data_IF_395856147932
#
_entry.id   IF_395856147932
#
_cell.length_a   1.000
_cell.length_b   1.000
_cell.length_c   1.000
_cell.angle_alpha   90.00
_cell.angle_beta   90.00
_cell.angle_gamma   90.00
#
_symmetry.space_group_name_H-M   'P 1'
#
loop_
_entity.id
_entity.type
_entity.pdbx_description
1 polymer ?
#
# COMPACT_ATOMS: atom_id res chain seq x y z
N UNK A 1 20.78 -4.72 -6.34
CA UNK A 1 20.12 -5.43 -5.25
C UNK A 1 18.68 -6.58 -5.45
N UNK A 2 19.16 -8.00 -4.90
CA UNK A 2 18.28 -8.55 -5.13
C UNK A 2 16.90 -8.96 -3.95
N UNK A 3 15.96 -8.55 -4.72
CA UNK A 3 15.12 -8.28 -3.44
C UNK A 3 13.37 -9.33 -3.68
N UNK A 4 12.96 -9.67 -2.83
CA UNK A 4 11.84 -10.79 -3.05
C UNK A 4 10.10 -10.03 -3.28
N UNK A 5 9.52 -9.95 -3.71
CA UNK A 5 8.27 -8.77 -3.76
C UNK A 5 7.21 -9.97 -3.44
N UNK A 6 6.16 -9.49 -2.46
CA UNK A 6 5.00 -10.63 -2.35
C UNK A 6 3.95 -9.47 -1.34
N UNK A 7 2.64 -10.42 -0.98
CA UNK A 7 2.30 -10.16 -0.15
C UNK A 7 1.66 -10.43 1.00
N UNK A 8 1.38 -9.47 2.04
CA UNK A 8 1.27 -10.00 3.33
C UNK A 8 -0.24 -9.29 4.22
N UNK A 9 -0.50 -9.96 5.09
CA UNK A 9 -1.41 -9.51 5.36
C UNK A 9 -1.18 -7.87 6.35
N UNK A 10 -1.96 -6.88 5.97
CA UNK A 10 -1.67 -5.38 6.46
C UNK A 10 -1.97 -5.66 8.31
N UNK A 11 -1.17 -5.04 9.28
CA UNK A 11 -1.80 -5.32 10.55
C UNK A 11 -2.83 -4.13 11.03
N UNK A 12 -2.66 -3.51 9.92
CA UNK A 12 -3.50 -2.20 10.57
C UNK A 12 -5.22 -2.47 9.46
N UNK A 13 -5.16 -2.97 8.45
CA UNK A 13 -6.73 -2.67 8.11
C UNK A 13 -7.04 -4.70 7.38
N UNK A 14 -6.32 -5.42 7.49
CA UNK A 14 -6.32 -7.15 7.62
C UNK A 14 -6.51 -6.97 5.92
N UNK A 15 -6.14 -6.41 5.60
CA UNK A 15 -6.19 -6.57 3.90
C UNK A 15 -4.99 -6.97 3.31
N UNK A 16 -4.38 -7.12 1.86
CA UNK A 16 -3.07 -7.09 1.32
C UNK A 16 -2.42 -6.11 1.61
N UNK A 17 -0.98 -5.96 2.19
CA UNK A 17 -0.20 -5.03 2.12
C UNK A 17 0.87 -5.86 1.12
N UNK A 18 1.38 -4.46 0.51
CA UNK A 18 3.15 -5.26 -0.21
C UNK A 18 4.17 -5.36 0.36
N UNK A 19 5.15 -5.98 0.40
CA UNK A 19 6.36 -6.22 0.96
C UNK A 19 7.28 -6.45 -0.23
N UNK A 20 8.40 -5.88 -0.14
CA UNK A 20 9.45 -5.85 -0.95
C UNK A 20 10.89 -5.44 -0.01
N UNK A 21 11.27 -7.18 0.35
CA UNK A 21 12.19 -8.02 1.40
C UNK A 21 13.71 -7.97 0.85
N UNK A 22 14.44 -7.11 1.18
CA UNK A 22 16.07 -6.86 0.65
C UNK A 22 16.61 -8.00 1.44
N UNK A 23 16.49 -9.26 1.23
CA UNK A 23 16.86 -10.50 1.96
C UNK A 23 18.46 -10.66 2.16
N UNK A 24 19.28 -9.57 1.47
CA UNK A 24 20.80 -9.73 1.81
C UNK A 24 21.55 -8.95 3.09
N UNK A 25 20.48 -7.87 2.78
CA UNK A 25 20.89 -6.31 4.00
C UNK A 25 19.55 -6.49 4.84
N UNK A 26 18.84 -7.55 4.63
CA UNK A 26 17.74 -7.33 5.61
C UNK A 26 16.99 -5.90 5.88
N UNK A 27 16.92 -5.26 5.02
CA UNK A 27 15.75 -4.17 4.68
C UNK A 27 14.18 -4.27 3.99
N UNK A 28 13.65 -3.89 4.54
CA UNK A 28 12.11 -4.72 4.46
C UNK A 28 11.67 -3.38 4.08
N UNK A 29 10.07 -3.54 3.18
CA UNK A 29 9.15 -1.99 2.78
C UNK A 29 8.55 -2.91 2.91
N UNK A 30 7.10 -2.73 3.77
CA UNK A 30 5.64 -3.14 3.82
C UNK A 30 5.00 -1.81 3.76
N UNK A 31 3.73 -1.86 2.44
CA UNK A 31 2.83 -0.81 2.09
C UNK A 31 1.52 -1.38 1.73
N UNK A 32 0.98 -0.73 2.70
CA UNK A 32 -0.86 -1.16 2.20
C UNK A 32 -1.32 0.33 1.24
N UNK A 33 -1.86 -0.79 0.28
CA UNK A 33 -2.45 0.83 -0.97
C UNK A 33 -3.83 0.84 -0.06
N UNK A 34 -4.79 0.56 0.74
CA UNK A 34 -5.37 0.57 0.95
C UNK A 34 -5.70 1.53 2.64
N UNK A 35 -5.41 0.84 3.81
CA UNK A 35 -5.47 2.32 4.70
C UNK A 35 -3.90 2.89 4.90
N UNK A 36 -3.08 3.08 3.75
CA UNK A 36 -1.83 3.80 3.96
C UNK A 36 -1.00 3.16 4.99
N UNK A 37 -1.18 2.48 5.50
CA UNK A 37 -0.17 1.81 6.45
C UNK A 37 1.36 1.27 6.10
N UNK A 38 2.26 1.65 6.79
CA UNK A 38 3.89 1.48 6.42
C UNK A 38 4.97 0.79 7.21
N UNK A 39 5.23 0.12 7.15
CA UNK A 39 7.07 -0.14 7.54
C UNK A 39 7.83 -0.12 6.86
N UNK A 40 8.76 0.55 7.21
CA UNK A 40 10.16 0.72 6.50
C UNK A 40 11.31 0.49 7.21
N UNK A 41 12.12 -0.70 7.06
CA UNK A 41 13.64 -1.10 7.56
C UNK A 41 14.44 -0.87 6.75
N UNK A 42 15.23 0.40 7.06
CA UNK A 42 16.93 0.18 6.25
C UNK A 42 17.79 0.81 6.93
N UNK A 43 19.06 0.20 6.71
CA UNK A 43 20.03 0.27 7.00
C UNK A 43 20.45 2.04 7.24
N UNK A 44 20.80 2.48 8.74
CA UNK A 44 20.87 3.61 9.10
C UNK A 44 22.67 4.10 9.28
N UNK A 45 23.20 2.55 9.64
CA UNK A 45 24.74 2.54 9.71
C UNK A 45 25.07 1.47 9.78
N UNK A 46 26.25 0.92 9.01
CA UNK A 46 27.31 -0.02 8.52
C UNK A 46 28.83 0.48 9.38
N UNK A 47 28.64 -0.72 9.76
CA UNK A 47 30.45 -0.69 10.48
C UNK A 47 31.05 -2.24 10.42
N UNK A 48 32.38 -1.96 10.28
CA UNK A 48 33.13 -3.56 10.51
C UNK A 48 32.48 -4.76 11.42
N UNK A 49 31.78 -4.16 12.12
CA UNK A 49 31.70 -4.99 13.59
C UNK A 49 29.81 -4.80 13.76
N UNK A 50 29.28 -4.19 13.31
CA UNK A 50 27.60 -4.29 13.13
C UNK A 50 26.97 -3.42 12.34
N UNK A 51 25.87 -4.21 11.95
CA UNK A 51 24.68 -3.38 10.73
C UNK A 51 23.38 -2.59 11.95
N UNK A 52 23.58 -1.52 11.63
CA UNK A 52 22.40 -0.60 12.72
C UNK A 52 21.01 -0.56 11.69
N UNK A 53 19.92 -0.56 11.90
CA UNK A 53 18.94 -0.19 11.63
C UNK A 53 17.99 0.74 12.12
N UNK A 54 17.61 1.59 10.88
CA UNK A 54 16.37 2.33 11.38
C UNK A 54 14.83 1.88 10.77
N UNK A 55 13.81 2.25 11.79
CA UNK A 55 12.90 1.42 11.67
C UNK A 55 11.62 2.85 11.64
N UNK A 56 11.02 2.88 10.73
CA UNK A 56 9.20 3.76 10.45
C UNK A 56 8.71 2.76 9.86
N UNK A 57 7.54 3.38 11.15
CA UNK A 57 5.95 2.96 11.14
C UNK A 57 4.79 3.96 11.44
N UNK A 58 3.65 3.62 10.35
CA UNK A 58 2.79 4.16 10.60
C UNK A 58 1.42 3.65 10.19
N UNK A 59 0.79 3.97 11.04
CA UNK A 59 -0.57 3.02 11.16
C UNK A 59 -1.49 3.12 9.40
N UNK A 60 -1.15 4.52 9.53
CA UNK A 60 -2.40 4.91 7.97
C UNK A 60 -3.49 5.19 8.38
N UNK A 61 -4.00 6.33 7.34
CA UNK A 61 -5.76 6.55 7.78
C UNK A 61 -6.37 6.66 6.66
N UNK A 62 -6.00 5.86 4.99
CA UNK A 62 -6.21 6.16 4.11
C UNK A 62 -5.31 5.92 3.06
N UNK A 63 -5.99 6.19 2.06
CA UNK A 63 -5.18 6.19 0.61
C UNK A 63 -5.63 7.16 -0.81
N UNK A 64 -5.01 8.09 -1.00
CA UNK A 64 -5.37 8.80 -2.22
C UNK A 64 -4.37 8.36 -3.24
N UNK A 65 -4.92 7.98 -4.28
CA UNK A 65 -4.55 7.72 -5.52
C UNK A 65 -4.72 8.25 -6.90
N UNK A 66 -3.86 9.72 -7.30
CA UNK A 66 -4.00 10.56 -8.29
C UNK A 66 -3.44 9.65 -9.53
N UNK A 67 -3.94 8.91 -10.82
CA UNK A 67 -3.62 8.84 -11.72
C UNK A 67 -3.46 10.02 -13.34
N UNK A 68 -3.09 10.27 -13.80
CA UNK A 68 -3.03 11.60 -15.15
C UNK A 68 -3.47 10.77 -16.28
N UNK A 69 -4.48 11.31 -17.16
CA UNK A 69 -3.90 10.41 -18.53
C UNK A 69 -3.23 10.24 -19.20
N UNK A 70 -2.02 10.97 -18.90
CA UNK A 70 -0.53 10.83 -19.64
C UNK A 70 0.18 9.45 -19.18
N UNK A 71 -0.38 9.08 -18.19
CA UNK A 71 -0.40 7.48 -17.51
C UNK A 71 0.66 7.87 -16.10
N UNK A 72 1.22 9.17 -15.86
CA UNK A 72 1.58 9.48 -14.57
C UNK A 72 0.70 9.15 -12.98
N UNK A 73 1.00 8.50 -12.03
CA UNK A 73 0.03 7.80 -11.25
C UNK A 73 1.19 8.68 -10.07
N UNK A 74 0.26 9.48 -9.07
CA UNK A 74 0.80 10.06 -7.98
C UNK A 74 -0.05 8.76 -6.56
N UNK A 75 0.81 8.58 -5.51
CA UNK A 75 0.31 7.90 -4.53
C UNK A 75 0.48 8.01 -3.13
N UNK A 76 -0.16 9.16 -2.31
CA UNK A 76 -0.33 9.66 -1.51
C UNK A 76 -0.98 9.02 -0.18
N UNK A 77 0.05 8.78 0.78
CA UNK A 77 -0.62 8.48 2.29
C UNK A 77 -1.13 9.50 3.62
N UNK A 78 -2.13 8.91 3.68
CA UNK A 78 -2.90 9.68 4.28
C UNK A 78 -2.19 9.46 6.11
N UNK A 79 -1.54 9.96 6.51
CA UNK A 79 -0.56 10.16 7.79
C UNK A 79 -1.75 10.81 8.93
N UNK A 80 -3.08 11.22 8.52
CA UNK A 80 -4.07 11.55 9.64
C UNK A 80 -4.83 11.27 9.18
N UNK A 81 -6.06 11.48 9.77
CA UNK A 81 -7.63 11.88 9.68
C UNK A 81 -7.99 13.41 8.55
N UNK A 82 -8.27 12.97 7.91
CA UNK A 82 -8.62 14.57 6.42
C UNK A 82 -9.49 15.56 7.40
N UNK A 83 -8.69 16.69 7.50
CA UNK A 83 -9.80 17.52 7.77
C UNK A 83 -10.76 17.98 6.75
N UNK A 84 -11.87 18.36 6.38
CA UNK A 84 -13.12 19.32 5.68
C UNK A 84 -12.21 19.93 4.37
N UNK A 85 -11.38 20.65 4.76
CA UNK A 85 -10.58 21.77 3.78
C UNK A 85 -9.73 20.61 3.45
N UNK A 86 -8.85 19.74 3.78
CA UNK A 86 -8.29 18.57 2.95
C UNK A 86 -9.06 17.63 2.25
N UNK A 87 -9.90 17.39 2.52
CA UNK A 87 -10.89 16.61 1.58
C UNK A 87 -11.02 17.39 0.45
N UNK A 88 -11.94 18.60 0.04
CA UNK A 88 -12.10 19.25 -0.72
C UNK A 88 -10.89 19.87 -1.73
N UNK A 89 -10.21 19.69 -1.25
CA UNK A 89 -8.36 20.43 -2.16
C UNK A 89 -8.16 18.41 -2.71
N UNK A 90 -8.38 17.63 -2.34
CA UNK A 90 -8.68 16.45 -3.05
C UNK A 90 -9.19 15.98 -4.11
N UNK A 91 -10.79 16.17 -3.62
CA UNK A 91 -11.79 16.66 -4.64
C UNK A 91 -11.36 17.08 -5.59
N UNK A 92 -10.98 18.37 -5.19
CA UNK A 92 -10.79 19.11 -6.52
C UNK A 92 -10.10 18.90 -7.41
N UNK A 93 -8.53 18.46 -6.89
CA UNK A 93 -7.40 17.84 -7.95
C UNK A 93 -8.11 16.45 -8.36
N UNK A 94 -8.71 15.91 -8.18
CA UNK A 94 -9.47 14.46 -8.56
C UNK A 94 -10.12 15.35 -10.15
N UNK A 95 -10.54 16.58 -9.81
CA UNK A 95 -11.62 16.59 -11.23
C UNK A 95 -11.00 17.74 -11.95
N UNK A 96 -9.78 17.64 -12.14
CA UNK A 96 -8.58 18.31 -12.89
C UNK A 96 -9.11 17.24 -13.98
N UNK A 97 -8.95 18.47 -15.47
CA UNK A 97 -9.37 17.58 -16.61
C UNK A 97 -8.05 16.69 -17.41
N UNK A 98 -7.44 16.67 -16.92
CA UNK A 98 -6.02 16.00 -17.15
C UNK A 98 -5.83 14.43 -16.21
N UNK A 99 -7.02 14.53 -15.10
CA UNK A 99 -7.09 12.95 -14.30
C UNK A 99 -7.84 12.15 -14.94
N UNK A 100 -7.12 11.17 -14.97
CA UNK A 100 -8.31 9.97 -15.06
C UNK A 100 -8.98 9.64 -13.76
N UNK A 101 -10.02 9.87 -13.85
CA UNK A 101 -11.18 9.59 -12.60
C UNK A 101 -11.30 7.92 -12.70
N UNK A 102 -11.11 7.20 -13.36
CA UNK A 102 -11.73 6.14 -13.55
C UNK A 102 -11.02 5.50 -12.76
N UNK A 103 -9.44 5.44 -12.36
CA UNK A 103 -8.00 5.10 -12.51
C UNK A 103 -7.88 5.99 -10.73
N UNK A 104 -8.46 7.14 -10.67
CA UNK A 104 -8.22 7.83 -9.24
C UNK A 104 -8.81 7.00 -8.47
N UNK A 105 -8.80 7.24 -7.15
CA UNK A 105 -9.66 7.10 -6.16
C UNK A 105 -8.84 8.08 -4.80
N UNK A 106 -9.91 8.28 -3.76
CA UNK A 106 -9.56 8.11 -2.39
C UNK A 106 -10.30 7.21 -1.51
N UNK A 107 -9.58 6.75 -0.40
CA UNK A 107 -9.89 6.20 0.76
C UNK A 107 -9.15 6.79 1.50
N UNK A 108 -10.30 6.79 2.67
CA UNK A 108 -10.03 6.95 3.88
C UNK A 108 -10.28 5.69 4.79
N UNK A 109 -9.61 5.37 6.07
CA UNK A 109 -9.09 4.60 7.03
C UNK A 109 -9.02 5.01 8.48
N UNK A 110 -10.35 4.96 8.87
CA UNK A 110 -10.58 4.99 11.03
C UNK A 110 -11.23 3.99 11.03
N UNK A 111 -10.83 3.87 12.51
CA UNK A 111 -11.60 2.89 13.53
C UNK A 111 -11.91 1.74 12.83
N UNK A 112 -11.14 0.63 12.17
CA UNK A 112 -11.25 -0.44 11.10
C UNK A 112 -12.17 -0.35 10.22
N UNK A 113 -13.09 1.14 10.11
CA UNK A 113 -13.63 1.40 8.39
C UNK A 113 -13.15 2.08 7.74
N UNK A 114 -13.14 1.32 6.80
CA UNK A 114 -12.89 1.28 5.40
C UNK A 114 -14.05 2.25 4.30
N UNK A 115 -13.54 3.64 3.89
CA UNK A 115 -14.32 4.43 3.02
C UNK A 115 -14.36 5.36 2.01
N UNK A 116 -14.74 4.78 1.08
CA UNK A 116 -14.95 5.19 -0.01
C UNK A 116 -15.17 6.50 -0.26
N UNK A 117 -14.44 7.52 -0.39
CA UNK A 117 -14.47 9.15 -0.53
C UNK A 117 -14.48 9.56 -1.62
N UNK A 118 -13.69 8.78 -3.16
CA UNK A 118 -14.27 9.19 -4.58
C UNK A 118 -13.75 8.16 -4.94
N UNK A 119 -13.90 7.44 -6.42
CA UNK A 119 -13.92 6.88 -7.19
C UNK A 119 -13.53 5.24 -7.08
N UNK A 120 -13.08 4.61 -7.63
CA UNK A 120 -13.46 2.95 -7.75
C UNK A 120 -11.91 2.45 -7.52
N UNK A 121 -11.22 2.05 -6.30
CA UNK A 121 -10.35 1.67 -5.83
C UNK A 121 -10.05 -0.14 -6.40
N UNK A 122 -9.06 -1.05 -6.90
CA UNK A 122 -9.14 -2.29 -7.84
C UNK A 122 -9.52 -3.09 -6.76
N UNK A 123 -10.28 -3.85 -7.43
CA UNK A 123 -11.35 -4.79 -6.50
C UNK A 123 -10.52 -5.63 -5.09
N UNK A 124 -9.21 -5.77 -5.36
CA UNK A 124 -8.44 -6.53 -4.15
C UNK A 124 -8.44 -5.59 -3.42
N UNK A 125 -8.53 -4.19 -3.63
CA UNK A 125 -9.41 -3.36 -1.81
C UNK A 125 -10.02 -3.79 -0.91
N UNK A 126 -11.04 -4.65 -2.02
CA UNK A 126 -12.26 -4.60 -1.46
C UNK A 126 -12.34 -6.53 -0.76
N UNK A 127 -11.06 -6.79 -1.32
CA UNK A 127 -10.75 -8.62 -0.38
C UNK A 127 -9.96 -8.58 0.82
N UNK A 128 -11.03 -9.04 2.22
CA UNK A 128 -9.95 -9.69 3.62
C UNK A 128 -8.54 -10.12 3.01
N UNK A 129 -7.27 -10.05 3.37
CA UNK A 129 -6.03 -10.98 2.92
C UNK A 129 -6.13 -12.07 2.36
N UNK A 130 -7.28 -13.54 3.13
CA UNK A 130 -7.38 -14.54 3.26
C UNK A 130 -8.02 -14.81 1.79
N UNK A 131 -9.23 -13.82 1.19
CA UNK A 131 -9.81 -13.47 0.33
C UNK A 131 -8.64 -13.57 -1.14
N UNK A 132 -7.97 -12.55 -0.86
CA UNK A 132 -6.81 -12.26 -1.86
C UNK A 132 -5.89 -13.68 -1.86
N UNK A 133 -5.70 -14.08 -0.60
CA UNK A 133 -4.56 -15.25 -0.99
C UNK A 133 -4.89 -16.27 -1.84
N UNK A 134 -6.58 -16.95 -1.67
CA UNK A 134 -7.04 -17.93 -2.16
C UNK A 134 -7.08 -17.13 -4.09
N UNK A 135 -7.59 -15.61 -4.05
CA UNK A 135 -7.53 -15.23 -5.27
C UNK A 135 -6.13 -15.48 -6.40
N UNK A 136 -5.11 -15.20 -5.30
CA UNK A 136 -3.46 -14.98 -6.19
C UNK A 136 -3.51 -16.19 -6.35
N UNK A 137 -3.49 -17.53 -5.11
CA UNK A 137 -3.00 -19.23 -5.39
C UNK A 137 -3.73 -19.44 -6.67
N UNK A 138 -5.26 -19.00 -6.79
CA UNK A 138 -5.92 -19.86 -7.94
C UNK A 138 -5.18 -19.36 -9.29
N UNK A 139 -5.12 -18.07 -9.39
CA UNK A 139 -4.23 -17.29 -10.80
C UNK A 139 -2.90 -17.70 -10.94
N UNK A 140 -2.28 -17.75 -10.07
CA UNK A 140 -0.58 -18.01 -10.51
C UNK A 140 -0.10 -19.45 -9.78
N UNK A 141 -0.81 -20.12 -8.70
CA UNK A 141 -0.22 -21.50 -8.43
C UNK A 141 0.29 -21.22 -6.64
N UNK A 142 -0.07 -22.22 -6.44
CA UNK A 142 0.80 -22.26 -4.85
C UNK A 142 2.66 -21.86 -4.93
N UNK A 143 2.89 -20.69 -4.21
CA UNK A 143 3.79 -20.27 -4.07
C UNK A 143 4.82 -21.72 -3.30
N UNK A 144 6.20 -21.39 -3.47
CA UNK A 144 6.62 -22.75 -2.70
C UNK A 144 6.72 -22.06 -1.19
N UNK A 145 6.86 -21.08 -0.59
CA UNK A 145 6.36 -20.65 0.88
C UNK A 145 5.38 -20.21 0.55
N UNK A 146 5.17 -20.39 1.82
CA UNK A 146 3.35 -20.20 2.55
C UNK A 146 2.96 -19.19 2.72
N UNK A 147 4.26 -17.99 3.30
CA UNK A 147 4.20 -16.40 3.24
C UNK A 147 4.55 -16.05 2.20
N UNK A 148 5.07 -16.42 0.84
CA UNK A 148 5.35 -15.62 -0.60
C UNK A 148 3.92 -15.53 -1.20
N UNK A 149 2.63 -14.84 -0.29
CA UNK A 149 1.54 -15.26 -1.65
C UNK A 149 1.83 -14.28 -3.23
N UNK A 150 1.19 -14.86 -3.85
CA UNK A 150 1.65 -13.21 -5.22
C UNK A 150 1.27 -12.11 -5.46
N UNK A 151 1.60 -10.94 -5.63
CA UNK A 151 1.48 -9.91 -5.89
C UNK A 151 0.87 -9.93 -7.40
N UNK A 152 -0.04 -9.08 -7.64
CA UNK A 152 -1.02 -8.62 -8.99
C UNK A 152 -0.26 -7.23 -8.97
N UNK A 153 0.71 -7.02 -10.42
CA UNK A 153 1.20 -6.01 -10.69
C UNK A 153 -0.04 -4.74 -11.62
#
# INVERSE_FOLDING_TARGET
MASIMYASKCPCCERAAFVDDYYKTDEKYIYCMVCGYYYIKTIEEYTENSIKYKEEVCNGHGMFVLENKDGNCQKVRLNNILTVAQLEELKTSLMERSVNQEKSYLISFENGVFTILFGNPPENSHLSFDEYRRKMIAKYGEPEYDFMVPVEG
#
